data_IF_917887381400
#
_entry.id   IF_917887381400
#
_cell.length_a   1.000
_cell.length_b   1.000
_cell.length_c   1.000
_cell.angle_alpha   90.00
_cell.angle_beta   90.00
_cell.angle_gamma   90.00
#
_symmetry.space_group_name_H-M   'P 1'
#
loop_
_entity.id
_entity.type
_entity.pdbx_description
1 polymer ?
#
# COMPACT_ATOMS: atom_id res chain seq x y z
N UNK A 1 13.09 10.20 0.30
CA UNK A 1 12.33 9.97 -1.59
C UNK A 1 11.67 8.52 -0.74
N UNK A 2 10.72 8.09 -0.75
CA UNK A 2 9.98 6.89 -0.39
C UNK A 2 9.59 6.35 -1.69
N UNK A 3 10.49 6.61 -3.12
CA UNK A 3 10.73 5.70 -4.60
C UNK A 3 11.05 4.41 -4.59
N UNK A 4 10.69 3.72 -5.57
CA UNK A 4 11.22 2.21 -5.74
C UNK A 4 12.85 2.75 -6.23
N UNK A 5 13.56 1.56 -5.31
CA UNK A 5 14.93 1.65 -5.21
C UNK A 5 14.96 0.56 -6.02
N UNK A 6 16.03 0.64 -7.24
CA UNK A 6 16.65 -0.66 -7.74
C UNK A 6 17.77 -1.47 -7.06
N UNK A 7 17.38 -2.47 -6.39
CA UNK A 7 18.14 -3.30 -5.61
C UNK A 7 18.52 -4.60 -6.24
N UNK A 8 17.82 -4.90 -7.29
CA UNK A 8 18.03 -6.44 -8.29
C UNK A 8 17.92 -7.86 -7.44
N UNK A 9 16.98 -7.43 -7.00
CA UNK A 9 16.77 -8.32 -5.64
C UNK A 9 15.60 -9.57 -5.98
N UNK A 10 15.47 -10.40 -5.21
CA UNK A 10 14.91 -11.69 -6.23
C UNK A 10 13.55 -11.08 -6.18
N UNK A 11 12.62 -10.42 -5.32
CA UNK A 11 11.39 -10.06 -5.14
C UNK A 11 11.04 -8.91 -6.25
N UNK A 12 12.11 -8.40 -6.55
CA UNK A 12 11.88 -7.10 -7.78
C UNK A 12 12.02 -7.80 -9.27
N UNK A 13 12.63 -9.32 -9.46
CA UNK A 13 13.31 -9.81 -10.16
C UNK A 13 11.81 -10.55 -11.18
N UNK A 14 10.71 -10.96 -9.93
CA UNK A 14 9.39 -11.91 -10.30
C UNK A 14 8.50 -10.76 -10.75
N UNK A 15 7.67 -11.46 -11.51
CA UNK A 15 6.42 -10.60 -12.40
C UNK A 15 5.57 -10.07 -11.21
N UNK A 16 5.40 -8.57 -11.94
CA UNK A 16 4.67 -7.71 -11.06
C UNK A 16 3.60 -8.25 -10.51
N UNK A 17 2.55 -8.57 -11.25
CA UNK A 17 1.81 -10.15 -11.11
C UNK A 17 1.52 -10.46 -9.26
N UNK A 18 2.88 -11.79 -8.87
CA UNK A 18 3.06 -12.02 -8.40
C UNK A 18 3.54 -11.44 -7.02
N UNK A 19 4.28 -10.52 -7.14
CA UNK A 19 4.35 -9.19 -6.14
C UNK A 19 2.90 -8.76 -5.41
N UNK A 20 2.02 -8.41 -6.27
CA UNK A 20 1.00 -7.79 -5.99
C UNK A 20 -0.09 -9.02 -5.26
N UNK A 21 0.09 -9.86 -5.68
CA UNK A 21 -1.21 -11.07 -5.14
C UNK A 21 -0.30 -11.36 -3.42
N UNK A 22 1.11 -11.91 -3.61
CA UNK A 22 2.08 -11.85 -2.02
C UNK A 22 1.12 -10.75 -1.48
N UNK A 23 1.51 -9.67 -1.79
CA UNK A 23 1.14 -8.59 -0.97
C UNK A 23 -0.41 -8.18 -0.52
N UNK A 24 -1.22 -8.65 -1.41
CA UNK A 24 -2.43 -8.60 -1.10
C UNK A 24 -3.05 -9.59 -0.52
N UNK A 25 -2.17 -11.05 0.14
CA UNK A 25 -2.44 -11.98 0.79
C UNK A 25 -1.94 -11.62 2.28
N UNK A 26 -0.88 -11.18 2.37
CA UNK A 26 -0.29 -10.78 3.70
C UNK A 26 -1.16 -9.38 4.20
N UNK A 27 -1.84 -8.56 3.74
CA UNK A 27 -2.57 -7.77 3.71
C UNK A 27 -4.14 -8.58 4.67
N UNK A 28 -4.34 -9.03 3.61
CA UNK A 28 -5.63 -10.18 4.07
C UNK A 28 -5.46 -10.94 5.00
N UNK A 29 -4.64 -11.67 5.70
CA UNK A 29 -4.06 -11.98 6.63
C UNK A 29 -4.01 -11.58 7.78
N UNK A 30 -3.35 -9.58 7.64
CA UNK A 30 -2.85 -9.08 8.98
C UNK A 30 -4.46 -9.09 8.90
N UNK A 31 -5.61 -8.79 8.51
CA UNK A 31 -5.97 -7.82 8.78
C UNK A 31 -7.31 -9.42 9.62
N UNK A 32 -7.09 -10.48 9.28
CA UNK A 32 -8.19 -11.79 9.66
C UNK A 32 -7.52 -11.91 11.18
N UNK A 33 -6.29 -11.95 11.22
CA UNK A 33 -5.72 -12.47 12.44
C UNK A 33 -6.41 -11.73 13.60
N UNK A 34 -6.99 -12.46 14.56
CA UNK A 34 -7.25 -11.89 15.84
C UNK A 34 -6.39 -12.07 17.33
N UNK A 35 -5.36 -13.24 16.84
CA UNK A 35 -4.51 -13.11 17.80
C UNK A 35 -3.48 -12.43 17.93
N UNK A 36 -2.48 -11.94 18.72
CA UNK A 36 -1.94 -11.03 18.96
C UNK A 36 -0.10 -12.29 18.79
N UNK A 37 -0.44 -13.30 19.16
CA UNK A 37 1.16 -14.05 18.77
C UNK A 37 1.15 -13.78 17.47
N UNK A 38 -0.13 -14.45 16.92
CA UNK A 38 -0.01 -14.55 15.51
C UNK A 38 0.39 -13.62 14.25
N UNK A 39 0.18 -12.43 14.92
CA UNK A 39 -0.06 -11.05 14.20
C UNK A 39 1.37 -11.00 14.77
N UNK A 40 2.07 -10.64 15.92
CA UNK A 40 3.50 -10.75 15.64
C UNK A 40 4.82 -11.31 15.09
N UNK A 41 4.09 -12.62 15.48
CA UNK A 41 4.89 -13.88 14.15
C UNK A 41 4.87 -13.46 12.59
N UNK A 42 3.71 -13.13 12.36
CA UNK A 42 4.10 -12.06 11.05
C UNK A 42 4.79 -11.09 11.12
N UNK A 43 4.16 -10.04 11.94
CA UNK A 43 5.02 -8.94 11.91
C UNK A 43 6.62 -8.94 11.49
N UNK A 44 7.10 -10.30 12.06
CA UNK A 44 8.40 -10.68 12.54
C UNK A 44 8.63 -11.34 11.08
N UNK A 45 7.57 -12.35 10.08
CA UNK A 45 8.17 -12.88 8.89
C UNK A 45 8.33 -11.69 8.04
N UNK A 46 7.52 -10.38 7.93
CA UNK A 46 7.82 -9.72 7.20
C UNK A 46 9.07 -8.81 7.67
N UNK A 47 9.54 -8.48 8.74
CA UNK A 47 11.08 -7.93 8.91
C UNK A 47 12.29 -8.83 8.33
N UNK A 48 11.74 -9.72 8.85
CA UNK A 48 13.14 -10.89 8.38
C UNK A 48 13.22 -10.55 6.33
N UNK A 49 11.73 -10.57 5.77
CA UNK A 49 11.93 -10.74 4.31
C UNK A 49 12.39 -9.37 4.09
N UNK A 50 11.51 -8.37 4.61
CA UNK A 50 12.91 -7.10 4.22
C UNK A 50 14.33 -7.02 4.78
N UNK A 51 14.51 -7.36 5.76
CA UNK A 51 16.27 -7.39 5.68
C UNK A 51 16.48 -8.17 5.52
N UNK A 52 16.07 -9.42 4.18
CA UNK A 52 17.01 -9.96 3.11
C UNK A 52 16.93 -9.39 1.62
N UNK A 53 15.80 -8.59 1.79
CA UNK A 53 15.42 -7.52 0.48
C UNK A 53 16.46 -6.13 0.73
N UNK A 54 17.32 -6.15 2.17
CA UNK A 54 17.77 -4.94 2.10
C UNK A 54 17.04 -3.66 2.05
N UNK A 55 15.44 -3.25 2.44
CA UNK A 55 14.53 -2.43 1.99
C UNK A 55 14.35 -2.07 3.52
N UNK A 56 15.21 -2.79 4.95
CA UNK A 56 13.99 -2.05 6.90
C UNK A 56 14.41 -0.98 6.82
N UNK A 57 15.49 -0.31 6.44
CA UNK A 57 15.95 1.20 6.62
C UNK A 57 14.49 1.97 6.28
N UNK A 58 14.28 1.69 4.78
CA UNK A 58 13.30 2.11 4.04
C UNK A 58 12.15 2.11 4.77
N UNK A 59 11.34 0.91 5.24
CA UNK A 59 10.47 -0.02 5.92
C UNK A 59 10.59 0.81 7.28
N UNK A 60 11.59 1.19 8.41
CA UNK A 60 11.11 1.45 9.37
C UNK A 60 10.99 3.16 9.39
N UNK A 61 11.54 3.93 8.21
CA UNK A 61 11.03 5.55 7.79
C UNK A 61 9.13 5.00 7.36
N UNK A 62 9.01 3.95 6.97
CA UNK A 62 7.20 4.03 6.43
C UNK A 62 6.63 4.06 8.72
N UNK A 63 7.54 2.72 8.85
CA UNK A 63 6.78 2.82 10.70
C UNK A 63 6.95 4.17 11.13
N UNK A 64 7.43 5.20 10.91
CA UNK A 64 7.90 5.99 11.73
C UNK A 64 6.53 6.91 11.03
N UNK A 65 6.63 7.13 9.66
CA UNK A 65 5.25 8.04 9.60
C UNK A 65 3.73 7.62 10.35
N UNK A 66 3.97 6.04 10.12
CA UNK A 66 2.33 5.79 10.65
C UNK A 66 2.66 5.56 11.88
N UNK A 67 3.62 5.98 12.98
CA UNK A 67 3.43 6.06 14.06
C UNK A 67 2.65 6.81 14.78
N UNK A 68 2.16 8.01 14.44
CA UNK A 68 1.43 8.80 14.92
C UNK A 68 -0.30 8.63 14.90
N UNK A 69 -0.65 7.87 13.55
CA UNK A 69 -1.50 7.18 13.40
C UNK A 69 -1.74 6.17 14.12
N UNK A 70 -1.32 5.70 14.24
CA UNK A 70 -1.22 3.85 15.38
C UNK A 70 -1.96 4.36 16.51
N UNK A 71 -0.86 5.38 17.66
CA UNK A 71 -1.23 5.91 18.88
C UNK A 71 -2.84 6.49 18.36
N UNK A 72 -2.98 7.54 17.54
CA UNK A 72 -4.56 7.83 17.57
C UNK A 72 -4.92 6.56 17.81
N UNK A 73 -5.40 5.51 17.24
CA UNK A 73 -5.87 4.26 17.39
C UNK A 73 -6.04 3.93 18.52
N UNK A 74 -5.03 3.58 19.21
CA UNK A 74 -4.72 3.62 20.80
C UNK A 74 -5.25 4.33 21.54
N UNK A 75 -5.68 5.17 21.27
CA UNK A 75 -5.89 6.59 21.99
C UNK A 75 -7.90 6.92 21.93
N UNK A 76 -8.10 6.60 20.67
CA UNK A 76 -9.56 6.72 20.16
C UNK A 76 -10.16 5.56 20.95
N UNK A 77 -9.96 4.51 20.53
CA UNK A 77 -10.40 2.89 20.70
C UNK A 77 -10.88 2.89 22.40
N UNK A 78 -10.59 3.14 23.08
CA UNK A 78 -10.96 3.04 24.73
C UNK A 78 -11.72 3.94 25.04
N UNK A 79 -12.08 5.42 24.14
CA UNK A 79 -12.79 6.59 24.39
C UNK A 79 -14.09 6.42 23.20
N UNK A 80 -13.86 5.20 22.76
CA UNK A 80 -15.14 5.15 21.75
C UNK A 80 -15.74 3.74 22.36
N UNK A 81 -15.17 2.68 22.62
CA UNK A 81 -15.71 1.76 23.14
C UNK A 81 -15.69 1.14 24.55
N UNK A 82 -16.68 0.90 24.80
CA UNK A 82 -17.19 0.87 26.45
C UNK A 82 -17.76 -0.38 27.04
N UNK A 83 -17.14 -1.60 26.31
CA UNK A 83 -17.80 -3.12 26.64
C UNK A 83 -16.90 -3.67 27.01
N UNK A 84 -16.08 -3.35 28.20
CA UNK A 84 -14.86 -3.89 28.53
C UNK A 84 -15.39 -4.54 30.53
N UNK A 85 -15.23 -5.43 30.64
CA UNK A 85 -15.74 -6.02 32.30
C UNK A 85 -14.88 -5.53 33.56
N UNK A 86 -13.24 -5.10 33.43
CA UNK A 86 -12.45 -4.53 33.99
C UNK A 86 -12.51 -2.61 33.40
N UNK A 87 -13.02 -2.27 34.23
CA UNK A 87 -13.07 -0.71 34.07
C UNK A 87 -11.23 0.02 34.65
N UNK A 88 -10.75 0.79 34.09
CA UNK A 88 -9.44 1.66 35.29
C UNK A 88 -10.09 2.96 35.31
N UNK A 89 -10.87 3.72 34.17
CA UNK A 89 -11.41 4.86 34.66
C UNK A 89 -12.84 5.16 34.84
N UNK A 90 -13.14 5.31 35.54
CA UNK A 90 -14.66 6.11 35.23
C UNK A 90 -14.73 7.51 35.64
N UNK A 91 -15.06 8.62 34.25
CA UNK A 91 -15.16 10.18 34.19
C UNK A 91 -16.73 10.26 34.40
N UNK A 92 -16.30 11.33 35.31
CA UNK A 92 -17.91 11.33 36.15
C UNK A 92 -18.79 12.52 35.03
N UNK A 93 -17.85 12.97 34.13
CA UNK A 93 -18.14 13.71 33.19
C UNK A 93 -19.07 13.19 31.86
N UNK A 94 -20.51 13.34 31.64
CA UNK A 94 -21.72 13.15 30.79
C UNK A 94 -21.36 13.84 29.74
N UNK A 95 -21.01 13.61 28.30
CA UNK A 95 -20.39 14.15 27.45
C UNK A 95 -21.81 14.20 26.84
N UNK A 96 -23.14 14.98 26.28
CA UNK A 96 -24.42 14.97 25.67
C UNK A 96 -24.19 13.81 24.58
N UNK A 97 -23.15 13.52 23.59
CA UNK A 97 -23.21 13.07 22.62
C UNK A 97 -22.18 11.28 22.81
N UNK A 98 -21.45 11.34 23.77
CA UNK A 98 -20.45 10.36 24.04
C UNK A 98 -20.98 9.67 25.66
N UNK A 99 -21.58 9.90 26.26
CA UNK A 99 -22.06 9.00 27.37
C UNK A 99 -21.25 9.37 28.58
N UNK A 100 -21.35 8.04 29.72
CA UNK A 100 -19.95 8.19 30.86
C UNK A 100 -18.79 7.82 30.03
N UNK A 101 -17.55 8.12 30.41
CA UNK A 101 -16.48 7.71 29.62
C UNK A 101 -16.24 6.75 30.75
N UNK A 102 -16.20 5.47 30.16
CA UNK A 102 -15.55 4.53 30.82
C UNK A 102 -14.10 3.90 30.12
N UNK A 103 -13.31 4.13 30.53
CA UNK A 103 -11.85 3.78 29.88
C UNK A 103 -11.66 2.22 30.52
N UNK A 104 -11.86 0.85 30.07
CA UNK A 104 -11.62 -0.11 29.86
C UNK A 104 -10.09 -1.20 29.88
N UNK A 105 -9.44 -1.81 30.41
CA UNK A 105 -8.65 -2.13 29.85
C UNK A 105 -8.72 -3.20 28.51
N UNK A 106 -9.29 -3.84 28.70
CA UNK A 106 -10.27 -4.75 26.98
C UNK A 106 -10.02 -3.57 26.28
N UNK A 107 -10.22 -2.70 26.15
CA UNK A 107 -10.49 -1.50 24.85
C UNK A 107 -9.13 -1.21 24.53
N UNK A 108 -8.35 -0.75 26.02
CA UNK A 108 -6.89 -0.29 25.87
C UNK A 108 -6.09 -1.18 24.91
N UNK A 109 -6.31 -2.35 25.50
CA UNK A 109 -5.27 -3.90 24.66
C UNK A 109 -5.71 -4.11 22.93
N UNK A 110 -7.61 -3.88 22.79
CA UNK A 110 -7.56 -4.13 21.10
C UNK A 110 -7.18 -3.09 20.88
N UNK A 111 -7.21 -1.30 21.39
CA UNK A 111 -6.80 -0.85 20.66
C UNK A 111 -4.88 -0.64 20.09
N UNK A 112 -4.17 -1.11 21.52
CA UNK A 112 -2.86 -1.40 20.64
C UNK A 112 -2.93 -2.31 19.69
N UNK A 113 -3.70 -3.90 19.58
CA UNK A 113 -3.49 -4.79 18.58
C UNK A 113 -4.23 -3.76 17.30
N UNK A 114 -5.30 -3.40 17.37
CA UNK A 114 -5.84 -2.49 16.02
C UNK A 114 -4.61 -1.58 15.58
N UNK A 115 -3.74 -0.85 16.50
CA UNK A 115 -2.66 -0.12 16.01
C UNK A 115 -1.59 -0.29 15.55
N UNK A 116 -1.03 -1.58 15.90
CA UNK A 116 -0.19 -2.61 15.55
C UNK A 116 -0.55 -3.25 14.17
N UNK A 117 -1.41 -4.05 14.13
CA UNK A 117 -2.59 -4.20 12.86
C UNK A 117 -2.12 -3.40 12.00
N UNK A 118 -2.75 -1.78 11.71
CA UNK A 118 -3.03 -0.69 10.97
C UNK A 118 -1.35 -0.57 10.03
N UNK A 119 -0.17 -0.80 11.57
CA UNK A 119 0.73 -0.59 10.98
C UNK A 119 1.60 -1.68 10.33
N UNK A 120 0.93 -3.08 10.39
CA UNK A 120 1.51 -4.31 9.33
C UNK A 120 1.32 -4.37 8.22
N UNK A 121 0.24 -3.41 7.80
CA UNK A 121 -0.83 -3.64 6.32
C UNK A 121 -0.23 -2.11 5.87
N UNK A 122 0.03 -1.00 6.87
CA UNK A 122 0.98 -0.04 5.77
C UNK A 122 2.58 -0.15 5.42
N UNK A 123 3.19 -1.41 6.63
CA UNK A 123 4.25 -1.79 6.52
C UNK A 123 4.59 -2.70 4.89
N UNK A 124 3.69 -3.71 4.97
CA UNK A 124 3.53 -4.58 3.56
C UNK A 124 3.40 -3.74 2.56
N UNK A 125 2.14 -2.52 2.57
CA UNK A 125 2.39 -1.91 1.35
C UNK A 125 3.63 -0.87 0.88
N UNK A 126 4.14 -0.26 1.96
CA UNK A 126 5.39 0.40 1.90
C UNK A 126 6.43 -0.71 1.14
N UNK A 127 6.53 -1.82 2.25
CA UNK A 127 7.63 -3.27 1.17
C UNK A 127 6.99 -3.30 -0.41
N UNK A 128 5.77 -2.91 -0.95
CA UNK A 128 5.08 -3.37 -2.20
C UNK A 128 5.86 -1.84 -3.42
N UNK A 129 6.06 -0.68 -2.86
CA UNK A 129 6.16 -0.01 -3.51
C UNK A 129 7.89 0.15 -3.82
N UNK A 130 8.70 -0.47 -2.76
CA UNK A 130 10.03 -0.81 -2.55
C UNK A 130 10.74 -1.91 -3.84
N UNK A 131 9.29 -2.79 -3.65
CA UNK A 131 9.39 -4.33 -4.63
C UNK A 131 9.27 -3.85 -5.81
N UNK A 132 8.18 -3.36 -5.65
CA UNK A 132 7.40 -3.31 -7.64
C UNK A 132 7.56 -2.34 -8.35
N UNK A 133 8.13 -2.23 -9.36
CA UNK A 133 8.57 -1.14 -10.30
C UNK A 133 7.10 -0.68 -10.69
N UNK A 134 6.80 0.56 -10.94
CA UNK A 134 5.64 0.80 -11.03
C UNK A 134 5.51 0.77 -12.61
N UNK A 135 6.11 1.06 -13.57
CA UNK A 135 5.80 1.18 -14.91
C UNK A 135 6.14 -0.37 -15.17
N UNK A 136 6.29 -1.71 -14.74
CA UNK A 136 5.88 -2.58 -14.46
C UNK A 136 4.94 -3.28 -14.56
N UNK A 137 4.40 -2.89 -13.49
CA UNK A 137 3.02 -3.21 -13.05
C UNK A 137 2.21 -2.27 -14.13
N UNK A 138 2.33 -1.26 -13.97
CA UNK A 138 1.50 -0.86 -15.44
C UNK A 138 1.12 -1.17 -16.83
N UNK A 139 2.70 -2.15 -17.07
CA UNK A 139 2.37 -2.76 -18.29
C UNK A 139 1.55 -4.38 -18.19
N UNK A 140 1.99 -4.58 -17.06
CA UNK A 140 0.75 -5.68 -17.07
C UNK A 140 -0.27 -5.48 -16.97
N UNK A 141 -1.02 -4.02 -16.09
CA UNK A 141 -2.36 -4.19 -15.80
C UNK A 141 -3.01 -3.60 -17.89
N UNK A 142 -2.12 -2.65 -18.43
CA UNK A 142 -1.78 -2.57 -19.68
C UNK A 142 -2.54 -3.92 -20.81
N UNK A 143 -2.44 -5.01 -20.39
CA UNK A 143 -2.67 -6.04 -21.42
C UNK A 143 -4.38 -5.77 -21.10
N UNK A 144 -5.03 -6.04 -19.94
CA UNK A 144 -6.29 -6.07 -19.62
C UNK A 144 -7.16 -4.69 -20.08
N UNK A 145 -6.69 -3.23 -20.01
CA UNK A 145 -7.40 -2.32 -20.26
C UNK A 145 -7.04 -1.23 -21.51
N UNK A 146 -6.31 -2.13 -22.47
CA UNK A 146 -6.70 -1.77 -24.03
C UNK A 146 -6.54 -0.49 -24.29
N UNK A 147 -7.73 0.33 -24.38
CA UNK A 147 -7.62 1.95 -25.18
C UNK A 147 -7.40 2.64 -23.53
N UNK A 148 -8.14 2.53 -22.46
CA UNK A 148 -7.53 2.61 -20.99
C UNK A 148 -6.10 2.88 -20.49
N UNK A 149 -5.81 2.11 -20.96
CA UNK A 149 -4.05 1.60 -20.99
C UNK A 149 -2.81 2.69 -21.81
N UNK A 150 -3.62 3.07 -23.07
CA UNK A 150 -3.09 3.97 -23.95
C UNK A 150 -3.08 5.19 -23.00
N UNK A 151 -4.56 5.42 -23.15
CA UNK A 151 -4.92 6.65 -22.11
C UNK A 151 -3.64 7.07 -20.80
N UNK A 152 -3.89 5.96 -20.36
CA UNK A 152 -3.30 6.07 -18.74
C UNK A 152 -1.43 6.43 -19.55
N UNK A 153 -1.05 5.83 -20.47
CA UNK A 153 0.50 5.66 -20.50
C UNK A 153 0.39 6.93 -21.23
N UNK A 154 -0.26 7.77 -21.96
CA UNK A 154 0.15 9.07 -22.73
C UNK A 154 -0.33 10.04 -21.38
N UNK A 155 -0.96 9.94 -20.18
CA UNK A 155 -1.19 10.96 -19.82
C UNK A 155 -0.37 10.76 -18.04
N UNK A 156 0.06 9.55 -18.30
CA UNK A 156 1.71 9.31 -17.29
C UNK A 156 3.02 10.15 -17.99
N UNK A 157 3.17 9.95 -19.79
CA UNK A 157 4.21 10.51 -20.16
C UNK A 157 4.25 11.74 -20.34
N UNK A 158 3.01 12.55 -20.68
CA UNK A 158 2.88 13.98 -20.35
C UNK A 158 3.04 14.50 -19.54
N UNK A 159 2.32 13.82 -18.32
CA UNK A 159 2.62 14.75 -16.58
C UNK A 159 4.27 15.57 -17.22
N UNK A 160 5.29 14.87 -17.03
CA UNK A 160 6.65 15.53 -16.85
C UNK A 160 6.88 16.64 -18.10
N UNK A 161 6.04 16.75 -19.17
CA UNK A 161 6.24 17.64 -19.88
C UNK A 161 5.33 18.88 -19.87
N UNK A 162 4.14 18.33 -19.25
CA UNK A 162 2.98 19.80 -18.50
C UNK A 162 3.72 20.61 -17.31
N UNK A 163 4.56 19.80 -16.69
CA UNK A 163 5.29 20.32 -15.69
C UNK A 163 6.53 21.33 -16.17
N UNK A 164 7.00 21.17 -16.95
CA UNK A 164 8.40 21.99 -17.62
C UNK A 164 7.26 22.89 -18.43
N UNK A 165 6.17 22.58 -19.01
CA UNK A 165 5.83 23.66 -19.63
C UNK A 165 4.99 24.85 -18.63
N UNK A 166 4.41 24.08 -17.42
CA UNK A 166 3.93 24.60 -16.35
C UNK A 166 5.06 26.33 -15.74
N UNK A 167 6.16 25.30 -16.03
CA UNK A 167 7.79 26.23 -14.74
C UNK A 167 8.06 27.17 -15.74
N UNK A 168 8.05 27.04 -17.43
CA UNK A 168 8.01 27.64 -18.17
C UNK A 168 6.95 29.47 -18.02
N UNK A 169 6.51 28.99 -18.21
CA UNK A 169 4.68 29.82 -18.04
C UNK A 169 5.17 30.45 -16.94
N UNK A 170 5.31 29.79 -15.60
CA UNK A 170 5.54 30.71 -14.25
C UNK A 170 6.51 31.57 -14.62
N UNK A 171 8.17 30.98 -15.42
CA UNK A 171 9.14 32.15 -15.51
C UNK A 171 8.33 32.84 -16.36
N UNK A 172 8.31 32.77 -17.26
CA UNK A 172 7.70 34.20 -18.30
C UNK A 172 6.71 35.00 -17.41
N UNK A 173 5.57 34.48 -16.71
CA UNK A 173 4.69 35.65 -15.64
C UNK A 173 5.56 36.28 -14.99
N UNK A 174 6.13 35.55 -14.64
CA UNK A 174 6.91 36.22 -13.44
C UNK A 174 8.12 37.75 -14.01
N UNK A 175 8.93 37.27 -15.49
CA UNK A 175 9.22 38.73 -15.63
C UNK A 175 8.79 39.58 -16.57
N UNK A 176 7.63 38.92 -16.60
CA UNK A 176 6.57 40.06 -17.47
C UNK A 176 5.51 40.96 -15.83
N UNK A 177 6.25 40.51 -14.64
CA UNK A 177 5.81 41.37 -13.76
C UNK A 177 5.00 41.15 -12.72
N UNK A 178 4.31 39.63 -13.03
CA UNK A 178 3.11 39.17 -12.34
C UNK A 178 3.46 38.49 -11.39
N UNK A 179 3.08 38.73 -10.42
CA UNK A 179 3.49 39.08 -8.31
C UNK A 179 3.10 37.60 -7.84
N UNK A 180 3.05 36.20 -7.85
CA UNK A 180 2.54 35.43 -7.99
C UNK A 180 1.64 35.10 -6.30
N UNK A 181 2.91 35.47 -5.39
CA UNK A 181 2.75 36.27 -3.87
C UNK A 181 2.37 37.17 -3.87
N UNK A 182 1.00 37.16 -4.19
CA UNK A 182 -0.05 38.83 -3.75
C UNK A 182 -0.37 37.65 -1.99
N UNK A 183 -0.63 39.06 -1.23
CA UNK A 183 -1.05 39.03 0.42
C UNK A 183 -2.57 39.15 -0.02
N UNK A 184 -3.45 39.60 -1.09
CA UNK A 184 -4.47 39.23 -1.43
C UNK A 184 -4.86 38.23 -2.48
N UNK A 185 -5.67 37.16 -1.83
CA UNK A 185 -6.06 35.87 -2.66
C UNK A 185 -6.82 35.75 -3.42
N UNK A 186 -7.34 37.17 -3.95
CA UNK A 186 -8.37 37.07 -5.24
C UNK A 186 -7.02 38.02 -6.44
N UNK A 187 -6.15 38.13 -6.29
CA UNK A 187 -5.03 39.11 -7.27
C UNK A 187 -4.48 37.35 -7.44
N UNK A 188 -4.21 36.44 -6.42
CA UNK A 188 -3.42 35.39 -6.80
C UNK A 188 -4.08 34.05 -7.58
N UNK A 189 -5.75 34.10 -7.01
CA UNK A 189 -6.28 33.53 -7.75
C UNK A 189 -6.23 33.64 -9.64
N UNK A 190 -6.59 35.01 -9.71
CA UNK A 190 -6.55 35.69 -11.14
C UNK A 190 -5.63 35.30 -11.88
N UNK A 191 -4.42 35.41 -11.50
CA UNK A 191 -2.74 35.14 -11.84
C UNK A 191 -2.83 33.80 -12.08
N UNK A 192 -3.09 32.47 -11.06
CA UNK A 192 -3.21 31.47 -11.19
C UNK A 192 -4.15 31.00 -12.45
N UNK A 193 -5.06 31.70 -12.57
CA UNK A 193 -6.22 31.35 -13.53
C UNK A 193 -5.89 31.61 -15.26
N UNK A 194 -5.01 32.31 -15.06
CA UNK A 194 -4.15 32.86 -16.41
C UNK A 194 -3.63 31.90 -17.14
N UNK A 195 -2.25 31.45 -15.59
CA UNK A 195 -0.88 30.12 -16.13
C UNK A 195 -2.01 29.06 -16.36
N UNK A 196 -2.82 28.49 -15.68
CA UNK A 196 -4.02 27.17 -15.91
C UNK A 196 -4.50 27.69 -17.30
N UNK A 197 -5.00 28.86 -17.93
CA UNK A 197 -5.18 28.83 -19.20
C UNK A 197 -4.80 28.75 -20.20
N UNK A 198 -3.06 29.15 -20.27
CA UNK A 198 -2.18 29.39 -21.27
C UNK A 198 -1.93 27.32 -21.35
N UNK A 199 -1.21 27.22 -19.94
CA UNK A 199 -1.20 25.35 -19.98
C UNK A 199 -2.44 25.07 -20.56
N UNK A 200 -3.58 24.92 -20.25
CA UNK A 200 -4.55 24.23 -20.84
C UNK A 200 -4.49 24.28 -22.40
N UNK A 201 -4.68 25.54 -22.98
CA UNK A 201 -4.47 25.63 -24.78
C UNK A 201 -3.16 24.93 -25.18
N UNK A 202 -2.07 25.28 -24.56
CA UNK A 202 -0.92 24.19 -24.98
C UNK A 202 -0.52 22.85 -24.57
N UNK A 203 -1.85 22.56 -23.66
CA UNK A 203 -2.21 20.82 -23.70
C UNK A 203 -3.02 20.64 -24.41
N UNK A 204 -3.74 21.29 -25.09
CA UNK A 204 -4.84 20.80 -26.74
C UNK A 204 -3.97 20.96 -27.86
N UNK A 205 -3.21 21.86 -27.84
CA UNK A 205 -2.35 21.93 -29.29
C UNK A 205 -1.22 20.54 -29.00
N UNK A 206 -0.88 20.38 -27.95
CA UNK A 206 0.30 19.37 -28.02
C UNK A 206 -0.45 17.80 -28.38
N UNK A 207 -2.39 18.17 -27.45
CA UNK A 207 -2.78 16.61 -27.70
C UNK A 207 -3.66 16.15 -29.25
N UNK A 208 -3.83 17.63 -30.07
CA UNK A 208 -4.30 17.49 -31.05
C UNK A 208 -2.57 17.38 -32.44
N UNK A 209 -1.54 17.49 -31.87
CA UNK A 209 -0.29 17.23 -32.54
C UNK A 209 -0.17 15.36 -32.02
N UNK A 210 -0.48 15.26 -31.22
CA UNK A 210 -0.12 13.78 -30.65
C UNK A 210 -1.16 12.68 -31.64
N UNK A 211 -2.60 13.35 -31.32
CA UNK A 211 -3.48 12.22 -32.44
C UNK A 211 -2.89 12.43 -33.51
N UNK A 212 -2.59 13.97 -34.79
CA UNK A 212 -2.06 13.31 -35.91
C UNK A 212 -1.25 12.74 -36.34
N UNK A 213 0.30 12.89 -35.13
CA UNK A 213 1.26 11.42 -35.62
C UNK A 213 0.96 10.23 -35.12
N UNK A 214 0.05 10.09 -34.04
CA UNK A 214 -0.75 8.55 -34.22
C UNK A 214 -1.21 8.08 -35.37
N UNK A 215 -2.41 9.20 -36.13
CA UNK A 215 -3.33 8.60 -37.30
C UNK A 215 -2.22 8.47 -38.30
N UNK A 216 -1.07 9.23 -38.45
CA UNK A 216 -0.06 8.96 -39.77
C UNK A 216 0.91 8.08 -39.24
N UNK A 217 1.30 7.28 -38.20
CA UNK A 217 1.71 6.04 -37.91
C UNK A 217 0.83 4.99 -38.33
N UNK A 218 -0.04 5.39 -38.54
CA UNK A 218 -1.25 3.49 -38.54
C UNK A 218 -1.97 3.51 -37.11
N UNK A 219 -2.56 4.19 -36.10
CA UNK A 219 -3.01 3.98 -34.81
C UNK A 219 -4.57 3.78 -35.34
N UNK A 220 -5.14 2.39 -35.57
CA UNK A 220 -6.47 2.17 -35.63
C UNK A 220 -6.27 1.08 -37.26
N UNK A 221 -5.50 1.21 -38.25
CA UNK A 221 -5.66 0.38 -39.16
C UNK A 221 -5.70 -1.18 -39.18
N UNK A 222 -5.45 -1.45 -37.77
CA UNK A 222 -5.63 -3.05 -37.20
C UNK A 222 -6.11 -3.30 -36.38
N UNK A 223 -7.02 -4.29 -36.03
CA UNK A 223 -8.01 -4.84 -35.67
C UNK A 223 -7.74 -4.98 -34.35
N UNK A 224 -6.67 -5.89 -34.49
CA UNK A 224 -5.68 -6.71 -33.27
C UNK A 224 -4.38 -5.84 -33.01
N UNK A 225 -3.91 -5.34 -31.66
CA UNK A 225 -2.91 -4.32 -31.68
C UNK A 225 -2.04 -5.73 -31.37
N UNK A 226 -0.38 -5.14 -31.08
CA UNK A 226 0.58 -6.18 -30.99
C UNK A 226 1.15 -5.51 -29.28
N UNK A 227 1.83 -6.38 -28.17
CA UNK A 227 2.25 -5.64 -27.60
C UNK A 227 3.72 -6.08 -27.67
N UNK A 228 4.47 -4.34 -27.41
CA UNK A 228 6.35 -4.60 -27.43
C UNK A 228 6.86 -5.13 -26.28
N UNK A 229 6.22 -4.76 -25.30
CA UNK A 229 6.86 -5.02 -23.96
C UNK A 229 5.57 -6.39 -23.24
N UNK A 230 6.40 -7.14 -22.90
CA UNK A 230 5.95 -8.37 -22.68
C UNK A 230 6.61 -8.80 -21.65
N UNK A 231 6.62 -8.32 -20.50
CA UNK A 231 7.18 -9.51 -19.18
C UNK A 231 6.96 -11.02 -19.41
N UNK A 232 7.78 -12.01 -19.00
CA UNK A 232 7.55 -13.05 -19.44
C UNK A 232 7.34 -13.82 -18.17
N UNK A 233 5.89 -14.43 -18.37
CA UNK A 233 5.74 -15.47 -16.98
C UNK A 233 6.61 -16.57 -17.06
N UNK A 234 7.48 -16.89 -15.82
CA UNK A 234 8.31 -18.19 -15.44
C UNK A 234 7.87 -19.01 -14.69
N UNK A 235 8.37 -20.10 -14.53
CA UNK A 235 8.03 -20.89 -13.80
C UNK A 235 7.95 -21.17 -12.14
N UNK A 236 8.85 -19.90 -12.03
CA UNK A 236 9.00 -19.73 -10.82
C UNK A 236 7.76 -18.74 -10.09
N UNK A 237 7.21 -18.13 -10.90
CA UNK A 237 6.34 -17.37 -10.47
C UNK A 237 4.96 -17.78 -10.51
N UNK A 238 4.55 -18.98 -10.74
CA UNK A 238 3.66 -20.10 -10.62
C UNK A 238 3.79 -20.92 -9.39
N UNK A 239 5.40 -20.86 -9.36
CA UNK A 239 5.25 -22.25 -7.89
C UNK A 239 5.59 -20.67 -6.76
N UNK A 240 5.67 -19.88 -6.72
CA UNK A 240 5.78 -18.56 -5.73
C UNK A 240 3.94 -18.67 -5.35
N UNK A 241 3.22 -18.14 -6.41
CA UNK A 241 1.39 -18.30 -6.71
C UNK A 241 0.75 -19.60 -5.76
N UNK A 242 1.52 -20.61 -6.09
CA UNK A 242 1.03 -21.79 -5.87
C UNK A 242 1.27 -21.75 -4.21
N UNK A 243 2.25 -21.87 -3.90
CA UNK A 243 2.94 -21.60 -2.16
C UNK A 243 1.66 -20.44 -1.46
N UNK A 244 1.83 -19.54 -1.87
CA UNK A 244 0.80 -18.17 -1.45
C UNK A 244 -0.77 -18.47 -1.48
N UNK A 245 -1.39 -19.45 -2.46
CA UNK A 245 -2.70 -20.14 -2.41
C UNK A 245 -2.60 -21.34 -1.66
N UNK A 246 -2.08 -21.73 -1.52
CA UNK A 246 -1.72 -23.31 -0.13
C UNK A 246 -1.88 -22.43 1.02
N UNK A 247 -1.02 -21.11 1.50
CA UNK A 247 -0.63 -20.37 2.52
C UNK A 247 -2.24 -19.93 2.89
N UNK A 248 -2.73 -19.08 1.98
CA UNK A 248 -3.97 -18.39 2.12
C UNK A 248 -4.91 -19.73 2.28
N UNK A 249 -5.59 -20.37 1.38
CA UNK A 249 -6.21 -21.42 1.90
C UNK A 249 -6.47 -22.50 3.38
N UNK A 250 -4.94 -22.70 3.82
CA UNK A 250 -4.68 -23.21 4.97
C UNK A 250 -5.05 -22.11 6.25
N UNK A 251 -4.84 -20.70 5.94
CA UNK A 251 -5.23 -19.83 6.84
C UNK A 251 -6.92 -19.79 7.00
N UNK A 252 -7.31 -19.74 5.62
CA UNK A 252 -9.28 -19.78 5.45
C UNK A 252 -9.47 -20.84 6.37
N UNK A 253 -8.79 -21.96 6.17
CA UNK A 253 -9.10 -23.36 7.19
C UNK A 253 -9.55 -23.17 8.23
N UNK A 254 -7.96 -22.24 8.28
CA UNK A 254 -7.60 -22.17 10.01
C UNK A 254 -8.48 -21.25 11.07
N UNK A 255 -9.31 -20.23 10.35
CA UNK A 255 -10.36 -19.45 10.57
C UNK A 255 -11.67 -19.94 10.73
N UNK A 256 -12.09 -21.20 9.77
CA UNK A 256 -13.28 -21.65 9.42
C UNK A 256 -13.61 -22.73 11.03
N UNK A 257 -12.56 -23.52 11.07
CA UNK A 257 -12.47 -24.16 12.55
C UNK A 257 -12.49 -23.57 14.02
N UNK A 258 -12.39 -22.03 13.81
CA UNK A 258 -12.85 -21.18 15.10
C UNK A 258 -11.29 -20.78 15.95
N UNK A 259 -10.19 -21.24 15.30
CA UNK A 259 -9.08 -21.22 16.57
C UNK A 259 -8.50 -20.04 16.34
N UNK A 260 -8.89 -19.02 15.70
CA UNK A 260 -8.50 -17.93 15.48
C UNK A 260 -9.49 -16.71 16.08
N UNK A 261 -10.52 -17.67 17.08
CA UNK A 261 -11.20 -16.68 18.04
C UNK A 261 -10.79 -15.78 19.17
N UNK A 262 -10.54 -15.31 19.14
CA UNK A 262 -9.49 -14.23 20.67
C UNK A 262 -11.27 -13.42 20.67
N UNK A 263 -11.99 -13.70 21.35
CA UNK A 263 -12.97 -12.22 22.17
C UNK A 263 -12.09 -11.12 23.33
N UNK A 264 -12.51 -9.99 22.89
CA UNK A 264 -11.13 -9.00 23.54
C UNK A 264 -12.12 -8.37 24.64
N UNK A 265 -13.97 -8.86 23.94
CA UNK A 265 -14.70 -8.16 25.01
C UNK A 265 -15.75 -9.78 25.28
N UNK A 266 -16.45 -9.85 26.40
CA UNK A 266 -16.00 -8.93 27.59
C UNK A 266 -15.47 -9.20 28.92
N UNK A 267 -14.08 -10.43 28.16
CA UNK A 267 -12.95 -10.81 29.28
C UNK A 267 -12.33 -10.99 27.96
N UNK A 268 -10.81 -10.30 27.78
CA UNK A 268 -9.76 -10.96 27.33
C UNK A 268 -9.30 -12.11 27.21
N UNK A 269 -9.48 -12.99 26.74
CA UNK A 269 -9.37 -14.48 26.75
C UNK A 269 -7.56 -14.66 26.47
N UNK A 270 -7.13 -15.99 27.36
CA UNK A 270 -5.75 -15.97 27.48
C UNK A 270 -5.16 -16.32 26.02
N UNK A 271 -4.08 -15.00 25.36
CA UNK A 271 -3.40 -15.73 24.36
C UNK A 271 -3.00 -16.87 24.32
N UNK A 272 -2.36 -17.37 25.69
CA UNK A 272 -1.64 -18.51 25.27
C UNK A 272 -2.28 -19.83 25.24
N UNK A 273 -3.59 -19.64 25.93
CA UNK A 273 -4.42 -21.09 25.78
C UNK A 273 -5.18 -21.40 24.63
N UNK A 274 -5.43 -20.45 23.51
CA UNK A 274 -5.64 -20.27 22.35
C UNK A 274 -4.69 -20.66 21.25
N UNK A 275 -3.45 -21.01 21.87
CA UNK A 275 -2.49 -21.75 20.96
C UNK A 275 -2.50 -22.50 20.49
N UNK A 276 -3.01 -23.52 19.40
CA UNK A 276 -3.35 -24.97 18.90
C UNK A 276 -1.97 -24.88 17.74
N UNK A 277 -1.57 -26.14 17.72
CA UNK A 277 -0.87 -27.16 17.14
C UNK A 277 -0.81 -26.71 15.34
N UNK A 278 -1.65 -26.37 14.62
CA UNK A 278 -2.52 -25.38 13.70
C UNK A 278 -1.66 -23.90 13.11
N UNK A 279 -1.99 -23.37 14.29
CA UNK A 279 -1.07 -22.02 14.48
C UNK A 279 0.31 -22.20 14.48
N UNK A 280 0.89 -22.84 15.35
CA UNK A 280 1.72 -23.01 15.11
C UNK A 280 2.39 -23.49 13.61
N UNK A 281 1.93 -24.18 13.10
CA UNK A 281 2.30 -24.93 11.72
C UNK A 281 2.11 -23.70 10.85
N UNK A 282 0.73 -22.26 11.04
CA UNK A 282 1.02 -21.28 10.54
C UNK A 282 1.82 -20.11 10.69
N UNK A 283 2.64 -20.27 11.56
CA UNK A 283 3.70 -18.88 11.81
C UNK A 283 4.81 -19.64 11.18
N UNK A 284 5.34 -21.16 11.10
CA UNK A 284 6.15 -21.89 10.16
C UNK A 284 5.89 -21.24 8.81
N UNK A 285 4.80 -21.79 7.99
CA UNK A 285 4.49 -21.46 6.72
C UNK A 285 4.66 -19.94 6.18
N UNK A 286 4.37 -18.71 7.54
CA UNK A 286 4.81 -17.66 7.11
C UNK A 286 6.20 -17.01 6.86
N UNK A 287 7.13 -18.38 7.10
CA UNK A 287 8.60 -17.34 6.92
C UNK A 287 9.38 -18.45 5.72
N UNK A 288 8.39 -19.59 5.14
CA UNK A 288 8.48 -19.68 4.20
C UNK A 288 9.11 -18.58 2.69
N UNK A 289 8.47 -17.21 2.74
CA UNK A 289 8.74 -16.60 2.01
C UNK A 289 10.20 -16.28 1.77
N UNK A 290 10.93 -15.90 2.74
CA UNK A 290 12.23 -15.79 3.78
C UNK A 290 13.07 -16.59 3.60
N UNK A 291 12.27 -17.74 3.44
CA UNK A 291 13.30 -19.21 3.51
C UNK A 291 14.09 -19.16 2.11
N UNK A 292 12.89 -18.95 0.60
CA UNK A 292 13.03 -19.19 -0.28
C UNK A 292 13.82 -18.17 -0.93
N UNK A 293 13.78 -16.98 -0.42
CA UNK A 293 14.49 -15.50 -0.51
C UNK A 293 16.34 -15.97 -0.27
N UNK A 294 15.99 -16.24 1.14
CA UNK A 294 17.62 -16.71 1.82
C UNK A 294 18.49 -17.55 0.41
N UNK A 295 17.71 -18.84 0.44
CA UNK A 295 17.94 -19.84 -0.72
C UNK A 295 18.76 -19.58 -1.60
N UNK A 296 17.79 -18.38 -2.49
CA UNK A 296 18.22 -17.63 -3.71
C UNK A 296 19.46 -17.21 -3.59
N UNK A 297 19.78 -16.41 -2.72
CA UNK A 297 20.87 -15.44 -2.68
C UNK A 297 22.06 -16.37 -2.20
N UNK A 298 21.75 -17.28 -1.54
CA UNK A 298 22.75 -18.30 -1.31
C UNK A 298 23.15 -19.04 -2.37
N UNK A 299 22.54 -19.58 -3.10
CA UNK A 299 22.89 -20.44 -3.99
C UNK A 299 23.21 -19.74 -5.75
N UNK A 300 23.82 -18.87 -5.75
CA UNK A 300 24.08 -17.83 -6.90
C UNK A 300 26.23 -17.64 -6.45
#
# INVERSE_FOLDING_TARGET
MLIYKNRNTFLQKLHPLTGILFLTVYIILFLQINNPIYLFTMLISLLILAYLDGSLKDLFTYGKIILPFALLIVILNPIMVHDGSTVIYEGHINYPVLGPMRITLEAVIYGIFNGIRVMCVTLTFGLGNLIIHPDRAFGFFSKFLKKSSLLMSMTIRLFPTMMTSYENIVNVEKLRGNKMLHKDMKKTIKASGNIVNILFLSSLEDSADMAESMYSRGYGALKKRSSYFHEKFTYRDIAFILIYICIFVYFQYFNFKGFNVLNFYPKVDNPIKALSIEGYILSIMMFVPSLIYWGWKNWK
#
